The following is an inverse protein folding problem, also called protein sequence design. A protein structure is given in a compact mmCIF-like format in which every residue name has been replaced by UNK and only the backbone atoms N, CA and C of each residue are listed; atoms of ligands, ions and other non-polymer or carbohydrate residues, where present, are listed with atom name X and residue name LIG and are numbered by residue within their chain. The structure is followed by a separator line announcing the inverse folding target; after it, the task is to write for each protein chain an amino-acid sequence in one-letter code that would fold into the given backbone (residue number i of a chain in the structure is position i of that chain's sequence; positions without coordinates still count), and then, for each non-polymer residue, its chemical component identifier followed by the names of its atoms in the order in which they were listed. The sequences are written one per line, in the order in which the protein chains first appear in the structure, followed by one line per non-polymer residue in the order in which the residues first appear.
data_IF_015645142927
#
_entry.id   IF_015645142927
#
_cell.length_a   1.000
_cell.length_b   1.000
_cell.length_c   1.000
_cell.angle_alpha   90.00
_cell.angle_beta   90.00
_cell.angle_gamma   90.00
#
_symmetry.space_group_name_H-M   'P 1'
#
loop_
_entity.id
_entity.type
_entity.pdbx_description
1 polymer ?
#
# COMPACT_ATOMS: atom_id res chain seq x y z
N UNK A 1 -30.06 1.70 12.05
CA UNK A 1 -28.54 2.06 11.37
C UNK A 1 -27.34 2.44 12.72
N UNK A 2 -27.47 2.97 13.69
CA UNK A 2 -26.28 3.45 14.65
C UNK A 2 -25.96 1.75 15.34
N UNK A 3 -27.07 0.69 15.60
CA UNK A 3 -26.40 -0.37 16.43
C UNK A 3 -25.64 -1.51 15.12
N UNK A 4 -26.57 -1.25 14.06
CA UNK A 4 -25.63 -1.87 12.71
C UNK A 4 -24.39 -1.56 12.57
N UNK A 5 -24.10 0.09 12.56
CA UNK A 5 -22.52 0.48 12.68
C UNK A 5 -22.11 -0.17 13.57
N UNK A 6 -22.27 -0.12 15.41
CA UNK A 6 -21.19 -0.67 15.99
C UNK A 6 -20.84 -1.79 15.51
N UNK A 7 -21.66 -2.76 15.24
CA UNK A 7 -20.88 -4.09 15.14
C UNK A 7 -20.04 -4.44 14.05
N UNK A 8 -20.43 -3.32 12.98
CA UNK A 8 -19.55 -3.04 12.35
C UNK A 8 -17.75 -2.39 12.35
N UNK A 9 -18.55 -2.06 13.06
CA UNK A 9 -16.63 -0.88 13.52
C UNK A 9 -16.30 -2.51 14.60
N UNK A 10 -16.77 -2.91 15.72
CA UNK A 10 -16.29 -3.92 16.55
C UNK A 10 -15.93 -5.31 15.49
N UNK A 11 -16.76 -5.49 14.79
CA UNK A 11 -15.89 -6.67 13.49
C UNK A 11 -14.81 -6.03 13.00
N UNK A 12 -14.66 -4.71 12.70
CA UNK A 12 -13.71 -4.14 12.04
C UNK A 12 -12.38 -3.86 13.51
N UNK A 13 -12.82 -3.60 14.26
CA UNK A 13 -11.83 -3.47 15.82
C UNK A 13 -11.00 -5.07 15.80
N UNK A 14 -11.69 -6.00 16.18
CA UNK A 14 -11.05 -6.88 16.46
C UNK A 14 -10.87 -8.07 15.59
N UNK A 15 -11.36 -7.93 14.35
CA UNK A 15 -10.49 -8.03 12.76
C UNK A 15 -9.03 -7.96 13.16
N UNK A 16 -8.96 -6.56 12.66
CA UNK A 16 -7.79 -5.74 13.07
C UNK A 16 -6.44 -6.15 14.20
N UNK A 17 -6.92 -6.40 15.27
CA UNK A 17 -6.53 -6.75 16.65
C UNK A 17 -6.03 -8.34 15.70
N UNK A 18 -6.76 -9.50 15.45
CA UNK A 18 -6.28 -10.24 15.74
C UNK A 18 -4.99 -10.97 14.80
N UNK A 19 -5.15 -9.83 13.34
CA UNK A 19 -4.32 -9.71 12.33
C UNK A 19 -4.78 -11.02 11.42
N UNK A 20 -3.87 -10.81 10.19
CA UNK A 20 -3.67 -11.71 9.11
C UNK A 20 -4.89 -12.07 8.24
N UNK A 21 -5.69 -13.02 8.41
CA UNK A 21 -7.12 -13.34 7.70
C UNK A 21 -8.02 -12.65 8.42
N UNK A 22 -7.84 -12.59 9.90
CA UNK A 22 -8.93 -12.02 11.34
C UNK A 22 -9.85 -10.95 10.95
N UNK A 23 -9.26 -9.90 9.97
CA UNK A 23 -10.01 -9.06 9.31
C UNK A 23 -11.49 -8.77 8.39
N UNK A 24 -11.10 -10.16 7.59
CA UNK A 24 -11.69 -10.74 6.19
C UNK A 24 -12.95 -11.63 7.36
N UNK A 25 -12.31 -12.51 8.54
CA UNK A 25 -13.08 -13.38 8.81
C UNK A 25 -13.83 -13.01 10.18
N UNK A 26 -13.52 -11.74 10.62
CA UNK A 26 -14.54 -11.31 11.36
C UNK A 26 -15.56 -10.08 10.66
N UNK A 27 -15.29 -9.46 9.37
CA UNK A 27 -15.59 -8.84 8.34
C UNK A 27 -17.21 -10.21 7.81
N UNK A 28 -16.45 -11.49 7.26
CA UNK A 28 -17.85 -12.27 6.79
C UNK A 28 -18.96 -12.43 8.29
N UNK A 29 -18.19 -12.57 10.14
CA UNK A 29 -19.20 -12.67 10.46
C UNK A 29 -19.92 -11.30 11.19
N UNK A 30 -19.62 -9.94 11.03
CA UNK A 30 -20.35 -8.53 10.74
C UNK A 30 -21.14 -8.58 9.43
N UNK A 31 -21.19 -9.25 8.52
CA UNK A 31 -21.98 -9.62 7.31
C UNK A 31 -23.11 -10.62 7.94
N UNK A 32 -22.55 -11.77 8.42
CA UNK A 32 -23.75 -12.91 9.48
C UNK A 32 -24.78 -11.89 9.81
N UNK A 33 -23.93 -11.07 10.51
CA UNK A 33 -24.90 -10.37 11.75
C UNK A 33 -25.97 -9.30 10.93
N UNK A 34 -25.26 -8.57 10.65
CA UNK A 34 -26.12 -7.56 9.20
C UNK A 34 -27.50 -8.48 8.96
N UNK A 35 -27.15 -9.83 8.32
CA UNK A 35 -27.88 -10.28 7.15
C UNK A 35 -28.81 -11.34 7.66
N UNK A 36 -28.50 -12.02 8.50
CA UNK A 36 -29.58 -12.91 9.38
C UNK A 36 -30.08 -12.52 11.10
N UNK A 37 -29.62 -11.20 11.55
CA UNK A 37 -29.70 -10.65 12.53
C UNK A 37 -30.61 -9.26 12.54
N UNK A 38 -30.55 -8.46 11.05
CA UNK A 38 -30.76 -7.34 11.01
C UNK A 38 -31.75 -7.80 9.77
N UNK A 39 -31.72 -8.35 9.13
CA UNK A 39 -33.20 -8.74 8.00
C UNK A 39 -32.22 -7.94 6.76
N UNK A 40 -30.71 -7.31 6.63
CA UNK A 40 -30.03 -6.52 5.46
C UNK A 40 -29.60 -7.82 4.02
N UNK A 41 -30.40 -7.14 3.17
CA UNK A 41 -29.98 -8.27 1.97
C UNK A 41 -28.40 -7.78 1.65
N UNK A 42 -27.93 -9.07 1.78
CA UNK A 42 -26.51 -8.77 0.81
C UNK A 42 -26.04 -8.44 -0.11
N UNK A 43 -24.80 -7.34 -0.59
CA UNK A 43 -24.81 -6.95 -1.70
C UNK A 43 -24.12 -8.18 -2.53
N UNK A 44 -23.77 -8.35 -3.75
CA UNK A 44 -22.26 -9.36 -4.38
C UNK A 44 -21.04 -9.05 -3.46
N UNK A 45 -20.60 -9.88 -3.31
CA UNK A 45 -18.87 -9.67 -3.11
C UNK A 45 -18.04 -9.41 -4.09
N UNK A 46 -17.36 -8.49 -3.96
CA UNK A 46 -16.24 -8.04 -4.61
C UNK A 46 -15.27 -8.94 -5.93
N UNK A 47 -16.07 -9.87 -6.56
CA UNK A 47 -15.22 -11.00 -7.44
C UNK A 47 -14.12 -10.33 -8.10
N UNK A 48 -14.40 -9.11 -9.03
CA UNK A 48 -13.15 -8.82 -9.93
C UNK A 48 -12.18 -8.66 -9.54
N UNK A 49 -11.93 -7.60 -8.11
CA UNK A 49 -11.18 -6.96 -7.46
C UNK A 49 -10.49 -7.98 -6.93
N UNK A 50 -10.78 -9.34 -5.92
CA UNK A 50 -10.32 -9.95 -5.71
C UNK A 50 -10.06 -11.01 -6.71
N UNK A 51 -10.09 -11.06 -8.14
CA UNK A 51 -9.84 -11.94 -9.06
C UNK A 51 -8.20 -11.06 -9.13
N UNK A 52 -8.38 -9.50 -9.64
CA UNK A 52 -7.35 -8.68 -10.02
C UNK A 52 -6.33 -8.48 -8.83
N UNK A 53 -6.35 -8.86 -7.99
CA UNK A 53 -5.24 -8.90 -7.14
C UNK A 53 -4.57 -10.70 -7.06
N UNK A 54 -5.58 -10.96 -6.99
CA UNK A 54 -4.97 -12.78 -6.98
C UNK A 54 -3.61 -12.63 -8.24
N UNK A 55 -4.12 -12.16 -9.44
CA UNK A 55 -3.57 -12.29 -10.46
C UNK A 55 -2.37 -11.69 -10.55
N UNK A 56 -2.22 -10.23 -9.49
CA UNK A 56 -0.99 -9.37 -9.68
C UNK A 56 -0.09 -10.34 -8.33
N UNK A 57 -0.67 -10.60 -7.66
CA UNK A 57 -0.03 -11.67 -6.31
C UNK A 57 1.11 -12.51 -6.89
N UNK A 58 0.01 -13.69 -7.76
CA UNK A 58 0.73 -14.89 -7.94
C UNK A 58 2.18 -14.64 -9.23
N UNK A 59 1.60 -13.53 -10.17
CA UNK A 59 2.71 -12.60 -10.58
C UNK A 59 4.19 -12.38 -9.87
N UNK A 60 3.91 -11.58 -8.76
CA UNK A 60 5.15 -11.04 -7.44
C UNK A 60 5.11 -11.62 -7.54
N UNK A 61 4.64 -13.39 -6.40
CA UNK A 61 5.28 -14.20 -6.03
C UNK A 61 6.55 -15.11 -6.88
N UNK A 62 5.88 -15.32 -8.28
CA UNK A 62 6.81 -15.84 -9.24
C UNK A 62 8.15 -15.18 -9.41
N UNK A 63 7.77 -13.95 -8.97
CA UNK A 63 8.94 -13.23 -9.42
C UNK A 63 10.08 -12.89 -8.34
N UNK A 64 9.05 -12.98 -7.12
CA UNK A 64 9.82 -13.71 -5.27
C UNK A 64 10.54 -14.48 -5.65
N UNK A 65 9.69 -15.83 -6.07
CA UNK A 65 10.64 -17.32 -5.85
C UNK A 65 12.10 -17.49 -6.98
N UNK A 66 11.71 -16.56 -7.80
CA UNK A 66 12.90 -16.91 -9.19
C UNK A 66 13.99 -15.39 -8.62
N UNK A 67 14.21 -15.11 -7.17
CA UNK A 67 14.97 -14.29 -6.93
C UNK A 67 15.17 -12.77 -7.48
N UNK A 68 13.87 -12.94 -7.91
CA UNK A 68 13.48 -11.14 -8.44
C UNK A 68 14.00 -9.88 -7.21
N UNK A 69 13.19 -9.96 -6.34
CA UNK A 69 13.08 -9.05 -5.02
C UNK A 69 14.56 -9.02 -4.84
N UNK A 70 15.30 -10.19 -4.34
CA UNK A 70 16.96 -10.05 -3.68
C UNK A 70 17.70 -9.68 -4.86
N UNK A 71 17.61 -9.52 -6.33
CA UNK A 71 17.76 -8.58 -7.03
C UNK A 71 17.46 -6.84 -7.05
N UNK A 72 16.60 -6.78 -6.24
CA UNK A 72 15.99 -5.65 -6.35
C UNK A 72 16.65 -4.85 -5.37
N UNK A 73 16.93 -5.48 -4.24
CA UNK A 73 17.42 -5.19 -2.90
C UNK A 73 18.87 -5.27 -3.13
N UNK A 74 19.17 -6.10 -3.51
CA UNK A 74 20.90 -5.86 -4.05
C UNK A 74 21.47 -4.63 -5.21
N UNK A 75 20.68 -4.02 -6.09
CA UNK A 75 20.57 -2.95 -6.65
C UNK A 75 20.20 -1.66 -5.95
N UNK A 76 19.30 -1.62 -4.34
CA UNK A 76 18.88 -1.08 -4.10
C UNK A 76 20.06 -0.31 -2.84
N UNK A 77 20.94 -1.61 -2.60
CA UNK A 77 22.41 -1.38 -1.71
C UNK A 77 23.51 -0.53 -2.55
N UNK A 78 23.58 -1.37 -3.89
CA UNK A 78 24.41 -1.24 -4.86
C UNK A 78 24.16 0.96 -4.70
N UNK A 79 23.34 1.21 -4.62
CA UNK A 79 22.93 2.83 -4.99
C UNK A 79 23.07 3.52 -3.82
N UNK A 80 22.32 2.64 -2.90
CA UNK A 80 22.36 3.27 -1.26
C UNK A 80 23.86 3.72 -0.88
N UNK A 81 24.74 2.62 -1.20
CA UNK A 81 26.13 2.50 -0.81
C UNK A 81 27.09 3.45 -1.74
N UNK A 82 26.38 3.74 -3.26
CA UNK A 82 27.33 4.66 -3.77
C UNK A 82 26.72 5.96 -3.06
N UNK A 83 26.10 7.39 -2.52
CA UNK A 83 26.19 8.03 -2.22
C UNK A 83 25.39 7.80 -0.75
N UNK A 84 26.39 7.53 0.09
CA UNK A 84 25.42 7.53 1.88
C UNK A 84 25.31 8.50 2.63
N UNK A 85 26.22 9.99 2.45
CA UNK A 85 25.64 10.97 2.30
C UNK A 85 24.21 11.43 2.49
N UNK A 86 23.93 11.27 1.19
CA UNK A 86 22.51 11.62 0.41
C UNK A 86 21.47 10.34 1.35
N UNK A 87 21.65 9.52 2.66
CA UNK A 87 20.74 8.73 3.02
C UNK A 87 19.36 8.66 2.96
N UNK A 88 19.28 9.54 3.48
CA UNK A 88 18.10 10.03 4.00
C UNK A 88 17.05 10.62 3.06
N UNK A 89 17.62 11.42 2.19
CA UNK A 89 16.99 11.38 0.66
C UNK A 89 16.94 10.16 -0.26
N UNK A 90 17.85 9.12 -0.67
CA UNK A 90 17.81 8.87 -1.68
C UNK A 90 17.04 7.39 -1.18
N UNK A 91 16.73 6.59 0.16
CA UNK A 91 16.31 5.59 0.63
C UNK A 91 14.93 5.88 0.67
N UNK A 92 14.14 6.83 0.51
CA UNK A 92 12.46 6.74 0.74
C UNK A 92 12.58 6.94 -0.69
N UNK A 93 12.88 7.58 -1.94
CA UNK A 93 12.90 7.13 -3.03
C UNK A 93 13.35 5.81 -3.37
N UNK A 94 13.83 4.41 -3.08
CA UNK A 94 14.73 3.51 -3.59
C UNK A 94 13.22 2.69 -3.06
N UNK A 95 12.71 2.58 -1.51
CA UNK A 95 11.51 1.98 -1.20
C UNK A 95 10.30 2.26 -1.58
N UNK A 96 10.14 3.46 -2.13
CA UNK A 96 8.97 3.96 -2.95
C UNK A 96 8.83 3.29 -4.34
N UNK A 97 9.80 3.44 -5.26
CA UNK A 97 10.13 2.80 -6.67
C UNK A 97 9.84 1.08 -6.56
N UNK A 98 10.56 0.30 -5.18
CA UNK A 98 10.40 -1.13 -5.28
C UNK A 98 9.14 -1.58 -5.01
N UNK A 99 8.15 -0.48 -3.83
CA UNK A 99 6.78 -0.76 -4.24
C UNK A 99 5.96 -0.60 -4.64
N UNK A 100 6.33 0.73 -5.67
CA UNK A 100 5.45 0.76 -6.67
C UNK A 100 5.95 -0.12 -8.04
N UNK A 101 6.75 -0.80 -7.99
CA UNK A 101 6.74 -1.89 -8.92
C UNK A 101 6.64 -3.07 -8.30
N UNK A 102 6.80 -3.60 -7.42
CA UNK A 102 6.24 -4.54 -6.65
C UNK A 102 4.36 -4.73 -6.25
N UNK A 103 4.08 -3.45 -6.06
CA UNK A 103 2.74 -3.43 -6.01
C UNK A 103 2.79 -3.57 -4.43
N UNK A 104 3.53 -4.21 -3.50
CA UNK A 104 3.56 -4.11 -2.06
C UNK A 104 4.17 -3.43 -1.12
N UNK A 105 4.31 -2.86 0.30
CA UNK A 105 4.38 -2.34 1.08
C UNK A 105 5.64 -3.71 1.50
N UNK A 106 5.77 -4.69 1.44
CA UNK A 106 6.13 -5.71 2.54
C UNK A 106 8.06 -5.87 1.30
N UNK A 107 8.07 -5.32 0.43
CA UNK A 107 9.54 -5.00 -0.22
C UNK A 107 10.16 -4.09 0.72
N UNK A 108 9.91 -3.10 1.77
CA UNK A 108 10.59 -2.51 2.58
C UNK A 108 11.60 -3.43 3.68
N UNK A 109 10.90 -4.20 3.71
CA UNK A 109 11.87 -5.36 4.72
C UNK A 109 12.65 -5.80 4.56
N UNK A 110 13.10 -5.80 2.85
CA UNK A 110 14.39 -6.38 2.51
C UNK A 110 15.33 -4.96 2.04
N UNK A 111 14.82 -4.01 2.08
CA UNK A 111 15.56 -3.12 2.35
C UNK A 111 16.13 -2.42 3.36
N UNK A 112 15.04 -2.03 4.27
CA UNK A 112 15.64 -1.53 5.67
C UNK A 112 16.57 -2.21 6.61
N UNK A 113 17.29 -3.12 6.39
CA UNK A 113 17.98 -3.51 6.77
C UNK A 113 19.52 -2.74 6.51
N UNK A 114 19.42 -2.77 5.21
CA UNK A 114 20.64 -1.82 4.16
C UNK A 114 20.83 -0.97 4.84
N UNK A 115 19.27 -0.08 4.69
CA UNK A 115 19.42 1.39 5.23
C UNK A 115 19.67 1.90 6.77
N UNK A 116 19.24 0.99 7.24
CA UNK A 116 20.26 1.38 8.77
C UNK A 116 21.68 1.13 8.63
N UNK A 117 22.04 -0.22 8.22
CA UNK A 117 23.32 -0.60 8.40
C UNK A 117 23.92 0.84 7.74
N UNK A 118 24.55 1.24 6.29
CA UNK A 118 24.75 2.27 5.85
C UNK A 118 24.62 3.54 6.27
N UNK A 119 23.43 3.38 6.79
CA UNK A 119 23.06 5.22 7.67
C UNK A 119 24.15 4.87 9.35
N UNK A 120 24.46 3.66 9.88
CA UNK A 120 25.32 3.79 11.05
C UNK A 120 26.58 3.34 10.55
N UNK A 121 27.02 3.22 9.36
CA UNK A 121 28.56 3.04 8.78
C UNK A 121 28.64 4.86 8.54
N UNK A 122 27.89 5.30 8.39
CA UNK A 122 28.37 6.39 7.31
C UNK A 122 28.09 7.96 8.93
N UNK A 123 27.22 7.26 10.06
CA UNK A 123 27.30 8.17 11.03
C UNK A 123 26.14 9.09 10.95
N UNK A 124 25.56 8.92 9.65
CA UNK A 124 23.92 9.50 9.66
C UNK A 124 23.11 8.70 11.12
N UNK A 125 22.25 9.42 11.74
CA UNK A 125 21.41 9.20 12.50
C UNK A 125 20.24 8.22 11.62
N UNK A 126 19.76 6.47 12.34
CA UNK A 126 19.06 5.59 11.21
C UNK A 126 17.57 6.13 11.05
N UNK A 127 17.63 6.54 12.25
CA UNK A 127 15.83 7.12 12.72
C UNK A 127 15.74 8.50 11.40
N UNK A 128 15.96 9.03 10.83
CA UNK A 128 16.26 9.74 9.62
C UNK A 128 15.61 9.13 8.18
N UNK A 129 16.57 8.08 7.73
CA UNK A 129 16.00 7.45 6.52
C UNK A 129 15.14 6.28 6.61
N UNK A 130 15.42 5.52 8.01
CA UNK A 130 14.21 4.71 8.28
C UNK A 130 13.44 5.16 8.36
N UNK A 131 12.43 6.35 9.32
CA UNK A 131 11.34 5.92 9.25
C UNK A 131 10.44 7.09 7.88
N UNK A 132 11.21 7.60 7.18
CA UNK A 132 10.45 8.19 6.01
C UNK A 132 10.66 6.49 4.48
N UNK A 133 11.87 6.24 5.08
CA UNK A 133 11.89 5.02 3.99
C UNK A 133 10.48 4.06 4.17
N UNK A 134 9.91 4.08 5.38
CA UNK A 134 8.79 3.22 5.36
C UNK A 134 7.63 3.85 5.21
N UNK A 135 6.97 5.17 5.46
CA UNK A 135 6.40 5.98 4.97
C UNK A 135 5.81 6.08 3.37
N UNK A 136 7.46 6.41 2.71
CA UNK A 136 7.68 5.99 1.13
C UNK A 136 7.26 4.65 0.79
N UNK A 137 7.54 3.91 1.34
CA UNK A 137 6.68 2.44 0.58
C UNK A 137 5.37 2.37 1.27
N UNK A 138 4.73 2.88 1.54
CA UNK A 138 3.14 2.95 1.78
C UNK A 138 2.48 4.17 1.04
N UNK A 139 3.42 5.03 0.59
CA UNK A 139 2.39 6.45 0.44
C UNK A 139 3.15 5.60 -1.33
N UNK A 140 3.67 4.73 -1.54
CA UNK A 140 3.66 3.88 -3.21
C UNK A 140 2.60 3.02 -3.56
N UNK A 141 1.80 2.80 -2.13
CA UNK A 141 1.14 1.96 -2.84
C UNK A 141 -0.46 2.38 -3.20
N UNK A 142 -0.15 3.31 -3.01
CA UNK A 142 -1.55 4.38 -3.41
C UNK A 142 -1.03 4.87 -5.01
N UNK A 143 0.38 4.93 -5.20
CA UNK A 143 0.60 5.42 -6.61
C UNK A 143 1.14 3.82 -7.40
N UNK A 144 1.17 3.09 -7.26
CA UNK A 144 1.43 1.79 -7.89
C UNK A 144 0.09 1.03 -8.88
N UNK A 145 0.09 0.87 -9.63
CA UNK A 145 -1.04 0.58 -10.50
C UNK A 145 -1.51 -0.49 -10.68
N UNK A 146 -0.68 -1.35 -9.78
CA UNK A 146 -0.73 -3.62 -9.81
C UNK A 146 -1.06 -3.42 -8.31
N UNK A 147 -0.90 -2.24 -7.25
CA UNK A 147 -1.75 -2.39 -6.01
C UNK A 147 -2.61 -2.69 -5.68
N UNK A 148 -3.00 -3.64 -4.44
CA UNK A 148 -4.71 -3.78 -4.36
C UNK A 148 -5.08 -2.63 -3.82
N UNK A 149 -4.74 -1.29 -3.64
CA UNK A 149 -5.48 -0.41 -3.41
C UNK A 149 -6.22 0.63 -4.43
N UNK A 150 -4.78 0.99 -5.36
CA UNK A 150 -5.01 1.29 -6.54
C UNK A 150 -6.15 0.78 -7.60
N UNK A 151 -6.11 -1.03 -7.47
CA UNK A 151 -6.90 -1.80 -7.92
C UNK A 151 -8.59 -1.93 -7.72
N UNK A 152 -8.34 -1.61 -6.15
CA UNK A 152 -9.69 -1.50 -5.32
C UNK A 152 -10.50 0.08 -5.85
N UNK A 153 -9.68 1.44 -5.95
CA UNK A 153 -10.27 2.47 -6.72
C UNK A 153 -10.54 2.50 -8.13
N UNK A 154 -9.82 1.62 -8.72
CA UNK A 154 -10.02 2.08 -10.09
C UNK A 154 -11.38 1.02 -10.76
N UNK A 155 -11.52 -0.11 -9.68
CA UNK A 155 -13.05 -0.84 -9.89
C UNK A 155 -13.56 -0.21 -9.55
N UNK A 156 -13.75 0.48 -8.36
CA UNK A 156 -15.16 1.20 -7.63
C UNK A 156 -15.32 2.68 -8.79
N UNK A 157 -14.33 3.17 -9.56
CA UNK A 157 -14.93 4.40 -10.16
C UNK A 157 -15.06 4.17 -11.76
N UNK A 158 -14.23 2.86 -12.25
CA UNK A 158 -14.52 2.38 -13.28
C UNK A 158 -15.91 3.14 -14.12
N UNK A 159 -17.28 3.08 -13.41
CA UNK A 159 -18.72 3.44 -13.55
C UNK A 159 -18.66 5.00 -14.11
N UNK A 160 -17.88 5.47 -13.53
CA UNK A 160 -17.32 7.13 -13.59
C UNK A 160 -16.42 7.66 -14.56
N UNK A 161 -16.24 6.76 -15.43
CA UNK A 161 -15.16 6.86 -16.79
C UNK A 161 -13.93 7.25 -16.30
N UNK A 162 -13.91 6.60 -15.37
CA UNK A 162 -12.05 7.16 -14.56
C UNK A 162 -10.99 6.42 -15.12
N UNK A 163 -10.24 6.44 -15.55
CA UNK A 163 -9.09 5.20 -16.12
C UNK A 163 -8.21 5.07 -14.97
N UNK A 164 -7.61 4.50 -15.30
CA UNK A 164 -5.83 4.03 -14.45
C UNK A 164 -4.97 5.00 -14.86
N UNK A 165 -5.09 5.25 -16.14
CA UNK A 165 -3.92 7.02 -15.98
C UNK A 165 -4.54 7.91 -14.87
N UNK A 166 -5.86 8.67 -15.29
CA UNK A 166 -6.61 9.60 -13.88
C UNK A 166 -5.67 8.93 -12.81
N UNK A 167 -5.93 8.42 -12.36
CA UNK A 167 -5.52 7.87 -11.10
C UNK A 167 -4.13 7.68 -10.98
N UNK A 168 -3.13 7.30 -11.21
CA UNK A 168 -1.74 7.48 -11.54
C UNK A 168 -1.24 8.98 -11.73
N UNK A 169 -1.90 9.95 -12.68
CA UNK A 169 -1.51 11.25 -12.85
C UNK A 169 -1.43 11.88 -11.69
N UNK A 170 -2.74 11.88 -10.94
CA UNK A 170 -2.73 12.77 -9.69
C UNK A 170 -1.73 11.96 -8.56
N UNK A 171 -1.93 10.93 -8.39
CA UNK A 171 -1.17 9.85 -6.88
C UNK A 171 0.13 9.89 -6.73
N UNK A 172 0.94 9.72 -8.25
CA UNK A 172 2.03 9.01 -8.53
C UNK A 172 3.08 10.83 -8.19
N UNK A 173 2.66 12.21 -8.99
CA UNK A 173 3.49 13.38 -8.54
C UNK A 173 3.25 13.95 -7.21
N UNK A 174 1.55 13.65 -6.22
CA UNK A 174 1.33 14.07 -4.84
C UNK A 174 2.40 12.68 -3.82
N UNK A 175 2.41 12.34 -4.12
CA UNK A 175 2.90 10.91 -3.16
C UNK A 175 4.77 11.56 -3.56
N UNK A 176 4.87 11.70 -4.41
CA UNK A 176 6.30 11.65 -4.41
C UNK A 176 6.88 12.84 -4.01
N UNK A 177 5.76 14.07 -4.19
CA UNK A 177 6.48 15.03 -3.23
C UNK A 177 5.79 15.45 -1.89
N UNK A 178 4.83 14.91 -1.86
CA UNK A 178 4.26 14.52 0.12
C UNK A 178 5.66 13.85 0.52
N UNK A 179 6.52 12.42 -0.09
CA UNK A 179 7.51 11.74 0.10
C UNK A 179 8.64 12.48 0.41
N UNK A 180 9.07 13.64 -0.26
CA UNK A 180 10.32 13.95 -0.68
C UNK A 180 9.93 15.12 0.34
N UNK A 181 8.61 16.28 0.54
CA UNK A 181 8.66 17.28 1.75
C UNK A 181 8.93 15.80 3.23
N UNK A 182 8.56 15.15 3.64
CA UNK A 182 8.77 14.07 4.85
C UNK A 182 10.31 14.21 4.98
N UNK A 183 10.87 13.73 3.68
CA UNK A 183 12.60 13.21 3.25
C UNK A 183 13.14 14.66 4.30
N UNK A 184 12.76 15.58 3.66
CA UNK A 184 13.26 17.04 3.87
C UNK A 184 13.36 17.63 5.11
N UNK A 185 12.58 16.75 6.00
CA UNK A 185 12.01 17.14 7.37
C UNK A 185 12.28 16.25 8.12
N UNK A 186 12.88 14.91 7.52
CA UNK A 186 13.93 14.04 8.80
C UNK A 186 15.29 14.13 8.03
N UNK A 187 15.84 15.02 7.73
CA UNK A 187 16.90 15.51 7.49
C UNK A 187 17.30 16.53 9.01
N UNK A 188 16.06 17.13 9.62
CA UNK A 188 16.89 17.87 10.52
C UNK A 188 16.11 17.16 12.02
N UNK A 189 15.82 15.73 12.21
CA UNK A 189 15.54 14.95 12.94
C UNK A 189 16.39 14.88 13.80
N UNK A 190 16.43 15.04 15.16
CA UNK A 190 17.50 14.42 16.24
C UNK A 190 18.58 14.99 15.97
N UNK A 191 19.49 14.77 16.86
CA UNK A 191 20.92 14.89 17.09
C UNK A 191 21.82 13.89 16.04
N UNK A 192 22.78 14.57 15.54
CA UNK A 192 23.60 13.58 14.80
C UNK A 192 24.43 11.86 15.45
N UNK A 193 24.53 11.36 15.15
CA UNK A 193 24.59 9.98 15.86
C UNK A 193 25.72 9.80 16.82
N UNK A 194 27.10 10.55 16.22
CA UNK A 194 28.01 10.64 17.20
C UNK A 194 27.82 11.05 18.53
N UNK A 195 26.37 12.46 18.86
CA UNK A 195 26.22 12.54 20.03
C UNK A 195 24.61 12.07 20.44
N UNK A 196 24.16 11.11 20.08
CA UNK A 196 22.87 10.40 20.69
C UNK A 196 23.00 9.74 22.05
N UNK A 197 22.54 10.44 23.08
CA UNK A 197 22.66 9.28 24.54
C UNK A 197 22.81 8.33 24.58
N UNK A 198 21.37 7.84 23.45
CA UNK A 198 20.91 6.52 23.67
C UNK A 198 21.94 5.34 22.76
N UNK A 199 22.52 6.14 21.56
CA UNK A 199 23.34 5.53 21.30
C UNK A 199 25.02 5.44 21.99
N UNK A 200 25.71 6.43 22.39
CA UNK A 200 26.81 6.23 22.91
C UNK A 200 26.40 5.51 24.21
N UNK A 201 25.25 5.20 24.72
CA UNK A 201 25.13 4.09 25.70
C UNK A 201 24.78 2.49 25.51
N UNK A 202 24.47 2.42 24.33
CA UNK A 202 24.74 0.91 23.70
C UNK A 202 26.40 0.90 23.45
N UNK A 203 26.82 1.83 22.76
CA UNK A 203 28.17 1.81 22.16
C UNK A 203 29.15 1.22 23.79
N UNK A 204 28.56 2.04 24.95
CA UNK A 204 29.34 1.46 25.57
C UNK A 204 29.12 0.68 26.74
N UNK A 205 27.87 0.04 26.50
CA UNK A 205 27.38 -1.03 27.14
C UNK A 205 28.29 -2.35 26.30
N UNK A 206 28.76 -2.55 25.06
CA UNK A 206 29.14 -3.69 24.01
C UNK A 206 27.69 -4.12 23.57
N UNK A 207 26.58 -3.54 23.31
CA UNK A 207 25.52 -4.09 22.96
C UNK A 207 25.76 -3.63 21.57
N UNK A 208 26.30 -2.77 20.96
CA UNK A 208 26.71 -2.58 19.36
C UNK A 208 27.65 -3.90 18.67
N UNK A 209 27.16 -4.42 18.06
CA UNK A 209 27.40 -5.74 17.25
C UNK A 209 27.30 -5.10 15.63
N UNK A 210 28.63 -4.93 14.90
CA UNK A 210 28.47 -4.12 13.55
C UNK A 210 28.48 -5.69 12.75
N UNK A 211 27.63 -6.72 13.04
CA UNK A 211 27.32 -7.31 11.91
C UNK A 211 26.76 -7.36 10.91
N UNK A 212 27.65 -7.05 9.77
CA UNK A 212 27.59 -7.08 8.70
C UNK A 212 25.94 -7.34 8.03
N UNK A 213 24.97 -6.92 7.39
CA UNK A 213 24.06 -7.49 7.18
C UNK A 213 24.65 -7.91 5.55
N UNK A 214 24.91 -9.16 5.02
CA UNK A 214 24.76 -9.37 3.94
C UNK A 214 23.51 -9.76 3.32
N UNK A 215 23.09 -9.04 2.34
CA UNK A 215 21.86 -9.53 1.61
C UNK A 215 22.26 -10.86 0.54
N UNK A 216 21.13 -11.30 0.98
CA UNK A 216 20.96 -12.91 0.58
C UNK A 216 21.72 -12.77 -0.65
N UNK A 217 22.30 -13.50 -1.22
CA UNK A 217 23.17 -13.73 -2.18
C UNK A 217 22.07 -14.24 -3.44
N UNK A 218 22.27 -13.74 -4.71
CA UNK A 218 20.69 -14.33 -5.46
C UNK A 218 21.60 -15.53 -6.43
N UNK A 219 21.33 -16.54 -6.02
CA UNK A 219 21.66 -17.71 -6.53
C UNK A 219 21.81 -17.86 -7.58
N UNK A 220 21.07 -17.19 -9.14
CA UNK A 220 20.91 -16.80 -10.48
C UNK A 220 20.55 -15.75 -10.68
N UNK A 221 21.46 -14.55 -11.00
CA UNK A 221 21.49 -13.67 -11.33
C UNK A 221 20.16 -12.95 -12.73
N UNK A 222 20.40 -14.07 -13.86
CA UNK A 222 19.94 -13.80 -15.13
C UNK A 222 18.72 -14.20 -14.58
N UNK A 223 18.53 -15.19 -14.08
CA UNK A 223 16.96 -15.76 -13.80
C UNK A 223 16.39 -14.68 -12.73
N UNK A 224 17.07 -14.13 -11.78
CA UNK A 224 16.13 -13.06 -11.31
C UNK A 224 16.14 -11.84 -12.27
N UNK A 225 17.03 -11.31 -13.05
CA UNK A 225 16.80 -10.65 -13.61
C UNK A 225 15.70 -10.54 -14.54
N UNK A 226 15.55 -11.69 -15.95
CA UNK A 226 14.41 -12.21 -16.52
C UNK A 226 12.92 -11.72 -15.71
N UNK A 227 13.19 -12.50 -14.52
CA UNK A 227 11.95 -12.33 -13.89
C UNK A 227 11.43 -11.16 -13.83
N UNK A 228 12.16 -9.99 -12.82
CA UNK A 228 12.14 -8.91 -13.28
C UNK A 228 11.37 -8.12 -14.40
N UNK A 229 12.04 -8.37 -15.36
CA UNK A 229 11.90 -8.17 -16.42
C UNK A 229 10.49 -8.29 -17.02
N UNK A 230 10.00 -9.45 -17.13
CA UNK A 230 8.77 -9.83 -17.39
C UNK A 230 7.86 -9.06 -16.49
N UNK A 231 7.82 -9.29 -15.23
CA UNK A 231 6.58 -8.19 -14.36
C UNK A 231 6.65 -7.46 -14.56
N UNK A 232 8.24 -6.10 -14.70
CA UNK A 232 7.70 -4.71 -15.39
C UNK A 232 7.70 -4.63 -16.44
N UNK A 233 7.41 -5.50 -17.47
CA UNK A 233 6.96 -5.29 -18.82
C UNK A 233 5.67 -5.59 -18.63
N UNK A 234 5.11 -6.92 -18.16
CA UNK A 234 3.51 -6.98 -17.90
C UNK A 234 3.07 -5.37 -16.92
N UNK A 235 3.77 -5.26 -16.18
CA UNK A 235 2.43 -3.63 -15.52
C UNK A 235 3.14 -2.41 -16.44
N UNK A 236 4.42 -2.19 -17.25
CA UNK A 236 4.23 -1.35 -18.27
C UNK A 236 2.90 -1.35 -19.49
N UNK A 237 2.97 -2.74 -19.59
CA UNK A 237 1.35 -3.17 -20.82
C UNK A 237 -0.10 -2.55 -19.84
N UNK A 238 -0.19 -3.05 -18.63
CA UNK A 238 -1.36 -2.68 -17.75
C UNK A 238 -1.34 -0.79 -18.34
N UNK A 239 -0.04 -0.66 -17.71
CA UNK A 239 -0.30 0.93 -17.36
C UNK A 239 -0.99 1.41 -18.96
N UNK A 240 -0.43 1.04 -20.05
CA UNK A 240 -0.88 1.28 -21.38
C UNK A 240 -1.93 1.27 -21.77
N UNK A 241 -2.74 -0.13 -22.07
CA UNK A 241 -4.07 -0.32 -22.22
C UNK A 241 -5.18 0.44 -21.19
N UNK A 242 -4.31 1.07 -19.51
CA UNK A 242 -5.09 1.55 -19.24
C UNK A 242 -5.09 3.33 -19.27
N UNK A 243 -4.14 2.76 -19.91
CA UNK A 243 -4.17 4.60 -20.55
C UNK A 243 -4.61 5.03 -21.93
N UNK A 244 -5.10 4.15 -22.96
CA UNK A 244 -5.02 4.35 -24.43
C UNK A 244 -6.30 2.93 -24.69
N UNK A 245 -7.62 2.84 -24.22
CA UNK A 245 -8.48 2.26 -24.18
C UNK A 245 -8.45 1.69 -25.76
N UNK A 246 -8.22 3.09 -26.75
CA UNK A 246 -8.04 2.09 -28.09
C UNK A 246 -7.16 1.10 -28.55
N UNK A 247 -6.30 0.53 -27.61
CA UNK A 247 -5.51 -0.05 -27.59
C UNK A 247 -6.30 -1.23 -27.13
N UNK A 248 -7.14 -0.98 -26.31
CA UNK A 248 -7.97 -2.68 -25.65
C UNK A 248 -8.59 -3.67 -26.91
N UNK A 249 -8.28 -5.06 -26.68
CA UNK A 249 -8.63 -5.87 -27.33
C UNK A 249 -10.18 -5.98 -27.76
N UNK A 250 -11.20 -5.60 -28.55
CA UNK A 250 -12.57 -5.63 -29.16
C UNK A 250 -13.19 -6.75 -29.39
N UNK A 251 -14.19 -7.60 -28.93
CA UNK A 251 -14.72 -8.59 -29.37
C UNK A 251 -15.86 -8.05 -29.77
N UNK A 252 -16.31 -9.45 -30.78
CA UNK A 252 -18.05 -9.00 -31.56
C UNK A 252 -18.69 -9.90 -30.65
N UNK A 253 -19.59 -9.39 -29.57
CA UNK A 253 -20.62 -10.48 -29.03
C UNK A 253 -21.86 -10.00 -29.09
N UNK A 254 -22.59 -11.35 -30.30
CA UNK A 254 -23.59 -11.08 -30.92
C UNK A 254 -23.34 -10.20 -32.46
N UNK A 255 -24.17 -8.77 -31.96
CA UNK A 255 -23.99 -7.90 -32.89
C UNK A 255 -23.03 -6.63 -32.09
N UNK A 256 -22.73 -6.82 -31.13
CA UNK A 256 -22.38 -5.62 -30.36
C UNK A 256 -20.62 -5.71 -30.67
N UNK A 257 -19.84 -4.39 -30.58
CA UNK A 257 -18.28 -4.49 -30.53
C UNK A 257 -17.90 -4.36 -29.00
N UNK A 258 -17.92 -5.00 -28.34
CA UNK A 258 -17.14 -5.03 -26.77
C UNK A 258 -16.06 -4.84 -26.40
N UNK A 259 -15.45 -3.40 -26.30
CA UNK A 259 -13.53 -3.37 -25.76
C UNK A 259 -13.67 -4.32 -24.21
N UNK A 260 -12.41 -5.23 -23.82
CA UNK A 260 -12.21 -6.17 -22.87
C UNK A 260 -11.87 -4.62 -21.79
N UNK A 261 -12.55 -5.48 -20.46
CA UNK A 261 -12.49 -4.41 -19.64
C UNK A 261 -11.16 -4.46 -19.15
N UNK A 262 -10.88 -3.66 -18.23
CA UNK A 262 -9.44 -3.53 -17.60
C UNK A 262 -9.36 -4.14 -16.40
N UNK A 263 -9.62 -4.72 -15.42
CA UNK A 263 -9.99 -6.02 -15.10
C UNK A 263 -9.33 -7.43 -15.41
N UNK A 264 -9.96 -7.76 -16.71
CA UNK A 264 -9.74 -8.50 -17.34
C UNK A 264 -8.27 -8.98 -18.14
N UNK A 265 -8.12 -7.47 -18.18
CA UNK A 265 -6.36 -6.65 -19.23
C UNK A 265 -5.57 -7.64 -17.82
N UNK A 266 -5.66 -7.00 -17.00
CA UNK A 266 -4.90 -7.16 -15.40
C UNK A 266 -4.88 -8.50 -15.28
N UNK A 267 -5.50 -9.13 -14.96
CA UNK A 267 -5.46 -11.02 -14.80
C UNK A 267 -5.28 -11.49 -15.65
N UNK A 268 -5.45 -11.39 -17.07
CA UNK A 268 -4.91 -11.67 -18.22
C UNK A 268 -3.00 -11.86 -18.42
N UNK A 269 -2.43 -10.53 -17.90
CA UNK A 269 -1.40 -10.01 -18.43
C UNK A 269 -0.57 -10.29 -17.14
N UNK A 270 -1.05 -10.62 -16.13
CA UNK A 270 -0.54 -11.04 -14.65
C UNK A 270 -0.39 -12.69 -14.57
N UNK A 271 -1.41 -13.08 -15.11
CA UNK A 271 -1.31 -15.01 -14.99
C UNK A 271 -0.11 -14.80 -16.12
N UNK A 272 -0.09 -14.22 -17.64
CA UNK A 272 0.54 -14.71 -18.48
C UNK A 272 2.25 -14.55 -17.80
N UNK A 273 2.34 -13.14 -17.17
CA UNK A 273 3.70 -13.44 -16.76
C UNK A 273 4.09 -13.94 -15.68
N UNK A 274 3.23 -14.52 -14.66
CA UNK A 274 3.67 -15.94 -14.09
C UNK A 274 3.82 -16.90 -14.41
N UNK A 275 3.39 -17.30 -15.98
CA UNK A 275 3.60 -18.87 -16.53
C UNK A 275 5.18 -18.43 -17.40
N UNK A 276 5.46 -17.00 -17.85
CA UNK A 276 6.55 -16.71 -18.44
C UNK A 276 7.87 -17.09 -17.30
N UNK A 277 7.62 -16.70 -16.49
CA UNK A 277 8.37 -16.49 -14.99
C UNK A 277 8.45 -18.04 -15.24
N UNK A 278 7.69 -18.59 -14.37
CA UNK A 278 8.07 -19.86 -14.16
C UNK A 278 8.72 -20.58 -15.53
N UNK A 279 8.51 -20.63 -16.54
CA UNK A 279 8.66 -21.59 -17.39
C UNK A 279 10.16 -21.05 -17.84
N UNK A 280 10.44 -19.70 -17.87
CA UNK A 280 11.29 -19.46 -18.59
C UNK A 280 12.70 -19.21 -17.61
N UNK A 281 12.61 -19.22 -16.32
CA UNK A 281 13.20 -19.08 -15.17
C UNK A 281 13.60 -20.66 -14.26
N UNK A 282 12.40 -21.47 -14.78
CA UNK A 282 12.54 -23.31 -14.29
C UNK A 282 11.92 -22.68 -12.45
N UNK A 283 11.14 -22.01 -12.31
CA UNK A 283 11.03 -21.69 -10.64
C UNK A 283 9.91 -22.51 -10.37
N UNK A 284 9.77 -22.91 -9.36
CA UNK A 284 8.97 -23.74 -9.31
C UNK A 284 7.56 -23.37 -8.39
N UNK A 285 6.63 -23.69 -8.76
CA UNK A 285 5.31 -23.11 -8.71
C UNK A 285 4.46 -23.03 -6.96
N UNK A 286 5.17 -24.14 -6.26
CA UNK A 286 5.43 -24.48 -4.80
C UNK A 286 5.97 -23.60 -4.28
N UNK A 287 6.76 -23.43 -4.61
CA UNK A 287 8.20 -22.32 -4.19
C UNK A 287 7.16 -21.15 -3.51
N UNK A 288 6.78 -20.60 -4.86
CA UNK A 288 6.06 -19.17 -5.20
C UNK A 288 4.69 -19.24 -4.46
N UNK A 289 4.41 -20.14 -4.05
CA UNK A 289 2.80 -20.08 -3.46
C UNK A 289 2.97 -19.78 -1.60
N UNK A 290 4.25 -20.62 -1.42
CA UNK A 290 5.05 -20.48 0.14
C UNK A 290 5.56 -18.99 0.33
N UNK A 291 5.66 -18.66 -0.62
CA UNK A 291 6.24 -17.34 -0.68
C UNK A 291 5.45 -16.11 -0.01
N UNK A 292 6.18 -15.00 0.99
CA UNK A 292 5.85 -14.26 1.80
C UNK A 292 5.00 -13.08 0.97
N UNK A 293 5.11 -13.16 -0.54
CA UNK A 293 4.77 -11.90 -0.76
C UNK A 293 2.85 -12.90 -1.38
N UNK A 294 3.30 -13.70 -1.87
CA UNK A 294 1.66 -14.95 -1.40
C UNK A 294 0.86 -14.66 -0.38
N UNK A 295 1.79 -15.24 0.71
CA UNK A 295 1.01 -15.40 1.89
C UNK A 295 0.61 -13.85 2.56
N UNK A 296 0.98 -12.87 2.10
CA UNK A 296 0.75 -11.59 2.58
C UNK A 296 -0.74 -11.07 1.63
N UNK A 297 -0.26 -10.83 0.49
CA UNK A 297 -1.21 -10.88 -0.74
C UNK A 297 -2.96 -11.72 -0.41
N UNK A 298 -2.83 -12.62 -0.28
CA UNK A 298 -3.80 -13.94 0.60
C UNK A 298 -4.49 -13.20 1.18
N UNK A 299 -4.02 -12.44 2.65
CA UNK A 299 -4.18 -12.11 3.46
C UNK A 299 -5.21 -11.14 2.85
N UNK A 300 -4.35 -10.07 2.35
CA UNK A 300 -5.38 -8.88 1.75
C UNK A 300 -6.48 -9.44 1.26
N UNK A 301 -6.38 -10.14 0.16
CA UNK A 301 -7.58 -11.10 -0.28
C UNK A 301 -9.08 -11.29 0.09
N UNK A 302 -8.69 -12.11 1.36
CA UNK A 302 -9.32 -12.18 2.74
C UNK A 302 -9.92 -11.40 2.95
N UNK A 303 -9.06 -10.24 3.47
CA UNK A 303 -9.78 -8.99 4.04
C UNK A 303 -10.57 -8.30 3.31
N UNK A 304 -9.92 -8.09 1.73
CA UNK A 304 -11.19 -7.38 1.52
C UNK A 304 -12.72 -7.79 1.00
N UNK A 305 -12.25 -9.55 1.20
CA UNK A 305 -13.93 -10.19 0.71
C UNK A 305 -14.62 -10.16 2.39
N UNK A 306 -14.37 -10.19 3.20
CA UNK A 306 -15.10 -10.10 4.27
C UNK A 306 -15.31 -8.68 4.38
N UNK A 307 -14.60 -7.71 4.40
CA UNK A 307 -14.78 -5.86 5.10
C UNK A 307 -15.70 -5.52 4.04
N UNK A 308 -15.03 -5.60 2.54
CA UNK A 308 -15.90 -5.01 1.50
C UNK A 308 -17.31 -5.10 1.91
N UNK A 309 -17.59 -6.83 1.25
CA UNK A 309 -19.16 -7.24 1.71
C UNK A 309 -19.92 -6.82 2.98
N UNK A 310 -19.64 -7.06 3.68
CA UNK A 310 -20.02 -6.38 4.93
C UNK A 310 -20.30 -4.87 4.82
N UNK A 311 -19.24 -3.95 4.62
CA UNK A 311 -19.47 -2.40 4.44
C UNK A 311 -20.28 -2.29 3.69
N UNK A 312 -20.43 -2.86 1.89
CA UNK A 312 -21.29 -2.66 1.11
C UNK A 312 -22.76 -2.82 0.88
N UNK A 313 -22.96 -4.30 2.35
CA UNK A 313 -23.99 -4.16 2.37
C UNK A 313 -24.40 -3.25 3.27
N UNK A 314 -23.87 -3.20 4.51
CA UNK A 314 -24.51 -1.91 5.38
C UNK A 314 -24.64 -0.91 4.98
N UNK A 315 -23.83 -0.04 3.77
CA UNK A 315 -24.37 1.14 3.22
C UNK A 315 -25.47 1.19 2.33
N UNK A 316 -25.92 -0.22 1.37
CA UNK A 316 -26.58 -0.25 0.72
C UNK A 316 -28.01 -0.36 1.59
N UNK A 317 -28.10 -1.20 2.33
CA UNK A 317 -29.28 -1.33 3.56
C UNK A 317 -29.38 0.28 4.66
N UNK A 318 -28.88 0.67 4.52
CA UNK A 318 -28.98 2.24 5.39
C UNK A 318 -28.41 3.25 4.38
N UNK A 319 -28.70 3.47 2.93
CA UNK A 319 -28.61 4.88 1.93
C UNK A 319 -29.24 5.70 2.05
N UNK A 320 -30.53 5.76 2.72
CA UNK A 320 -31.37 6.35 3.13
C UNK A 320 -31.29 7.29 4.31
N UNK A 321 -31.01 7.07 5.10
CA UNK A 321 -30.30 7.56 6.63
C UNK A 321 -29.11 7.73 6.44
N UNK A 322 -28.32 6.87 5.95
CA UNK A 322 -26.70 7.94 5.48
C UNK A 322 -27.01 9.14 5.07
N UNK A 323 -27.52 9.41 3.68
CA UNK A 323 -27.70 10.57 2.85
C UNK A 323 -27.93 11.55 3.64
N UNK A 324 -29.17 10.87 4.43
CA UNK A 324 -30.18 12.62 5.26
C UNK A 324 -29.11 13.01 6.57
N UNK A 325 -28.48 12.15 6.96
CA UNK A 325 -27.27 12.42 7.80
C UNK A 325 -26.04 13.23 7.67
N UNK A 326 -25.55 12.61 6.61
CA UNK A 326 -23.97 13.11 6.12
C UNK A 326 -24.00 14.26 5.01
N UNK A 327 -24.60 13.87 4.27
CA UNK A 327 -24.74 14.63 2.67
C UNK A 327 -24.50 16.22 3.12
N UNK A 328 -24.93 17.07 3.68
CA UNK A 328 -25.16 18.31 4.06
C UNK A 328 -23.68 18.72 4.70
N UNK A 329 -22.63 17.84 5.17
CA UNK A 329 -20.99 17.97 5.72
C UNK A 329 -20.56 17.83 4.88
N UNK A 330 -20.19 16.72 4.16
CA UNK A 330 -20.11 16.04 3.01
C UNK A 330 -19.95 17.09 2.36
N UNK A 331 -21.12 17.58 1.33
CA UNK A 331 -20.85 18.28 0.11
C UNK A 331 -20.84 19.62 0.20
N UNK A 332 -20.53 20.43 1.54
CA UNK A 332 -19.87 21.70 2.11
C UNK A 332 -18.51 21.58 2.26
N UNK A 333 -18.21 20.02 3.16
CA UNK A 333 -16.52 20.13 3.32
C UNK A 333 -16.02 18.79 2.96
N UNK A 334 -16.17 18.76 1.64
CA UNK A 334 -15.31 17.04 0.94
C UNK A 334 -14.31 16.58 1.73
N UNK A 335 -13.29 17.29 1.66
CA UNK A 335 -11.87 17.31 2.57
C UNK A 335 -12.38 16.25 3.67
N UNK A 336 -13.23 16.50 4.61
CA UNK A 336 -13.33 15.88 5.90
C UNK A 336 -13.47 14.35 5.58
N UNK A 337 -14.09 13.98 4.51
CA UNK A 337 -14.32 12.90 3.83
C UNK A 337 -12.46 11.93 3.85
N UNK A 338 -11.78 12.97 3.91
CA UNK A 338 -9.95 12.57 3.88
C UNK A 338 -9.46 12.33 5.33
N UNK A 339 -10.03 12.93 6.01
CA UNK A 339 -10.16 12.88 7.51
C UNK A 339 -10.63 11.69 7.70
N UNK A 340 -11.86 10.91 7.34
CA UNK A 340 -12.47 9.71 7.51
C UNK A 340 -11.62 8.79 7.00
N UNK A 341 -11.47 9.00 5.51
CA UNK A 341 -9.85 7.83 5.12
C UNK A 341 -8.91 7.80 6.08
N UNK A 342 -8.13 8.81 6.51
CA UNK A 342 -6.84 8.70 7.26
C UNK A 342 -7.67 7.95 8.82
N UNK A 343 -8.14 8.41 9.51
CA UNK A 343 -8.81 7.70 10.66
C UNK A 343 -9.04 5.63 10.49
N UNK A 344 -10.05 5.36 9.39
CA UNK A 344 -10.01 4.15 9.21
C UNK A 344 -9.08 3.85 8.65
N UNK A 345 -8.37 4.02 8.00
CA UNK A 345 -6.85 3.41 7.46
C UNK A 345 -5.66 3.24 9.01
N UNK A 346 -5.89 4.06 9.89
CA UNK A 346 -5.38 4.11 11.31
C UNK A 346 -5.60 2.36 11.57
N UNK A 347 -6.93 1.98 11.68
CA UNK A 347 -7.81 0.85 12.40
C UNK A 347 -7.88 -0.14 11.51
N UNK A 348 -7.65 -0.28 10.07
CA UNK A 348 -7.77 -1.14 9.60
C UNK A 348 -6.47 -1.69 9.08
N UNK A 349 -5.36 -1.32 9.01
CA UNK A 349 -4.35 -1.27 8.56
C UNK A 349 -4.30 -1.71 7.29
N UNK A 350 -4.83 -1.62 6.25
CA UNK A 350 -4.93 -1.86 5.02
C UNK A 350 -5.47 -0.99 3.86
N UNK A 351 -4.93 -0.09 3.05
CA UNK A 351 -5.12 1.16 2.02
C UNK A 351 -6.52 0.27 1.22
N UNK A 352 -6.32 -0.96 0.60
CA UNK A 352 -7.09 -1.56 -0.14
C UNK A 352 -8.50 -1.55 0.72
N UNK A 353 -8.51 -2.32 1.94
CA UNK A 353 -9.80 -2.30 2.82
C UNK A 353 -10.21 -1.16 3.47
N UNK A 354 -9.54 -0.03 3.50
CA UNK A 354 -9.82 1.05 3.92
C UNK A 354 -10.75 1.99 2.65
N UNK A 355 -10.34 1.53 1.18
CA UNK A 355 -10.98 2.24 0.14
C UNK A 355 -12.45 1.59 0.20
N UNK A 356 -12.03 0.02 -0.01
CA UNK A 356 -13.33 -0.58 0.16
C UNK A 356 -14.61 -0.30 1.39
N UNK A 357 -14.01 -0.06 2.18
CA UNK A 357 -14.62 0.47 3.37
C UNK A 357 -15.45 1.58 3.14
N UNK A 358 -15.30 2.72 2.98
CA UNK A 358 -15.33 3.92 2.70
C UNK A 358 -15.88 4.47 1.51
N UNK A 359 -15.07 4.06 0.13
CA UNK A 359 -15.35 4.80 -1.18
C UNK A 359 -16.63 5.02 -1.69
N UNK A 360 -17.70 3.35 -0.83
CA UNK A 360 -18.93 3.59 -1.66
C UNK A 360 -19.83 4.41 -1.32
N UNK A 361 -19.45 5.03 0.11
CA UNK A 361 -20.00 5.82 0.97
C UNK A 361 -20.05 7.60 0.76
N UNK A 362 -18.03 7.94 0.12
CA UNK A 362 -17.99 8.89 -0.79
C UNK A 362 -18.61 9.25 -2.04
N UNK A 363 -18.88 7.87 -2.96
CA UNK A 363 -19.39 8.07 -4.13
C UNK A 363 -21.44 8.82 -3.90
N UNK A 364 -21.49 7.82 -2.67
CA UNK A 364 -23.33 7.82 -2.31
C UNK A 364 -23.51 8.99 -1.97
N UNK A 365 -22.63 9.78 -1.35
CA UNK A 365 -22.81 11.08 -1.07
C UNK A 365 -22.54 12.20 -2.22
N UNK A 366 -22.20 11.92 -3.44
CA UNK A 366 -21.64 13.02 -4.34
C UNK A 366 -20.13 13.69 -4.57
N UNK A 367 -19.46 12.80 -3.88
CA UNK A 367 -18.03 13.29 -3.67
C UNK A 367 -17.71 13.27 -5.30
N UNK A 368 -16.88 13.79 -6.00
CA UNK A 368 -16.68 13.68 -7.37
C UNK A 368 -15.51 12.84 -7.36
N UNK A 369 -15.04 11.87 -8.72
CA UNK A 369 -14.22 11.11 -8.55
C UNK A 369 -13.26 11.59 -8.51
N UNK A 370 -12.52 12.70 -9.41
CA UNK A 370 -11.50 13.29 -9.08
C UNK A 370 -11.27 13.55 -7.24
N UNK A 371 -12.25 14.23 -6.64
CA UNK A 371 -11.89 14.57 -5.23
C UNK A 371 -11.33 13.52 -4.45
N UNK A 372 -12.19 11.97 -4.84
CA UNK A 372 -11.69 10.43 -4.42
C UNK A 372 -10.48 10.34 -4.45
N UNK A 373 -10.05 10.45 -6.07
CA UNK A 373 -8.53 10.26 -6.51
C UNK A 373 -7.48 11.18 -5.52
N UNK A 374 -7.94 12.59 -5.04
CA UNK A 374 -7.23 13.56 -4.53
C UNK A 374 -6.59 13.31 -3.57
N UNK A 375 -8.19 12.63 -2.61
CA UNK A 375 -8.26 12.61 -0.87
C UNK A 375 -7.38 11.15 -0.65
N UNK A 376 -6.87 9.79 -1.86
CA UNK A 376 -6.61 8.61 -2.15
C UNK A 376 -5.22 8.47 -1.00
N UNK A 377 -4.33 9.82 -0.91
CA UNK A 377 -3.07 9.38 -0.03
C UNK A 377 -3.47 9.02 1.33
N UNK A 378 -4.49 9.89 1.65
CA UNK A 378 -5.47 9.71 3.03
C UNK A 378 -5.31 8.64 3.28
N UNK A 379 -5.15 7.03 2.81
CA UNK A 379 -5.39 6.17 3.47
C UNK A 379 -4.00 5.50 4.12
N UNK A 380 -3.28 6.04 3.85
CA UNK A 380 -1.76 6.25 4.46
C UNK A 380 -1.54 6.77 6.26
N UNK A 381 -2.50 6.50 7.01
CA UNK A 381 -2.54 6.67 8.32
C UNK A 381 -2.01 5.49 9.20
N UNK A 382 -1.81 4.50 8.72
CA UNK A 382 -1.27 2.95 9.50
C UNK A 382 0.16 3.65 10.31
N UNK A 383 0.66 4.55 10.29
CA UNK A 383 1.75 4.95 10.94
C UNK A 383 1.50 5.48 12.46
N UNK A 384 0.11 6.36 12.42
CA UNK A 384 -0.09 7.02 13.24
C UNK A 384 -0.16 6.82 14.65
N UNK A 385 -0.76 5.00 14.96
CA UNK A 385 -0.07 4.24 16.07
C UNK A 385 1.07 3.41 15.16
N UNK A 386 2.07 3.20 16.25
CA UNK A 386 3.23 2.97 15.47
C UNK A 386 2.97 1.40 15.90
N UNK A 387 2.26 0.60 15.66
CA UNK A 387 2.11 -0.80 15.39
C UNK A 387 2.32 -1.96 14.49
N UNK A 388 2.23 -1.52 13.10
CA UNK A 388 1.91 -1.43 12.27
C UNK A 388 3.33 -2.30 11.55
N UNK A 389 2.92 -3.68 10.53
CA UNK A 389 4.49 -4.23 10.48
C UNK A 389 5.60 -3.67 10.13
N UNK A 390 5.66 -2.82 9.15
CA UNK A 390 6.64 -1.95 8.80
C UNK A 390 7.25 -1.00 9.60
N UNK A 391 6.57 -0.20 10.36
CA UNK A 391 6.82 0.44 11.39
C UNK A 391 7.88 -0.18 12.63
N UNK A 392 7.35 -1.69 13.09
CA UNK A 392 8.14 -2.31 14.45
C UNK A 392 9.22 -2.81 13.41
N UNK A 393 9.40 -3.40 12.48
CA UNK A 393 10.56 -4.19 11.48
C UNK A 393 11.34 -3.03 11.64
N UNK A 394 11.06 -1.54 11.13
CA UNK A 394 12.10 -0.44 10.83
C UNK A 394 12.90 -0.09 12.36
N UNK A 395 12.32 -0.35 13.59
CA UNK A 395 12.26 -0.38 15.13
C UNK A 395 13.38 -1.59 15.18
N UNK A 396 13.08 -2.93 14.91
CA UNK A 396 13.74 -3.33 15.17
C UNK A 396 15.42 -3.71 14.55
N UNK A 397 15.32 -3.00 13.55
CA UNK A 397 16.52 -3.11 12.29
C UNK A 397 17.30 -2.39 12.84
N UNK A 398 17.21 -0.66 13.26
CA UNK A 398 18.12 0.03 14.09
C UNK A 398 18.51 -0.07 15.11
N UNK A 399 19.71 -1.03 15.10
CA UNK A 399 20.28 -1.43 16.37
C UNK A 399 20.87 -0.17 17.09
N UNK A 400 21.01 0.83 16.80
CA UNK A 400 21.30 2.56 17.20
C UNK A 400 20.72 2.48 18.27
N UNK A 401 19.30 2.26 17.73
CA UNK A 401 18.06 2.82 18.87
C UNK A 401 17.42 4.43 18.61
N UNK A 402 17.85 4.83 17.72
CA UNK A 402 17.75 5.79 17.22
C UNK A 402 16.21 5.49 16.99
N UNK A 403 15.35 5.07 16.52
CA UNK A 403 14.66 4.44 15.04
C UNK A 403 13.69 4.00 16.94
N UNK A 404 12.36 4.81 17.24
CA UNK A 404 11.77 4.27 17.97
C UNK A 404 10.66 4.74 18.64
N UNK A 405 9.65 4.11 19.89
CA UNK A 405 8.63 4.55 20.07
C UNK A 405 8.87 5.61 21.18
N UNK A 406 8.39 7.10 21.56
CA UNK A 406 8.77 7.41 23.05
C UNK A 406 8.14 6.95 23.90
N UNK A 407 8.48 7.70 25.10
CA UNK A 407 7.50 7.82 26.42
C UNK A 407 6.03 7.22 26.11
N UNK A 408 5.58 7.98 25.22
CA UNK A 408 4.19 8.08 24.88
C UNK A 408 4.12 7.94 23.42
N UNK A 409 2.78 7.14 22.92
CA UNK A 409 2.90 6.18 22.03
C UNK A 409 2.83 7.24 20.37
N UNK A 410 2.63 8.42 20.77
CA UNK A 410 2.40 9.73 19.88
C UNK A 410 3.81 10.32 19.71
N UNK A 411 4.63 9.55 19.91
CA UNK A 411 5.77 10.75 20.49
C UNK A 411 6.96 9.72 19.96
N UNK A 412 6.58 8.92 18.49
CA UNK A 412 7.79 8.47 17.51
C UNK A 412 8.14 8.70 16.25
N UNK A 413 9.20 8.17 16.01
CA UNK A 413 9.45 8.46 15.02
C UNK A 413 9.06 8.71 13.30
N UNK A 414 8.06 8.00 13.00
CA UNK A 414 7.42 7.85 11.78
C UNK A 414 6.13 9.07 11.98
N UNK A 415 5.69 9.30 13.05
CA UNK A 415 4.64 10.39 13.05
C UNK A 415 4.63 11.61 12.78
N UNK A 416 5.85 12.28 12.86
CA UNK A 416 5.90 13.59 11.41
C UNK A 416 5.92 13.52 10.08
N UNK A 417 7.26 12.55 9.99
CA UNK A 417 7.37 11.99 8.48
C UNK A 417 6.02 11.94 7.70
N UNK A 418 5.17 10.83 8.44
CA UNK A 418 3.71 10.44 8.12
C UNK A 418 3.01 11.67 7.79
N UNK A 419 2.54 12.60 8.66
CA UNK A 419 1.53 13.41 8.90
C UNK A 419 2.35 14.51 7.76
N UNK A 420 3.60 14.66 7.36
CA UNK A 420 3.94 16.10 6.42
C UNK A 420 3.80 15.23 5.05
N UNK A 421 4.18 13.83 5.14
CA UNK A 421 4.26 13.35 3.79
C UNK A 421 2.63 12.83 3.18
N UNK A 422 1.88 12.56 3.92
CA UNK A 422 0.27 12.22 3.96
C UNK A 422 -0.14 13.73 3.93
N UNK A 423 -0.34 14.23 4.28
CA UNK A 423 -0.89 16.00 4.30
C UNK A 423 -0.40 16.88 3.18
N UNK A 424 1.05 16.51 2.93
CA UNK A 424 1.65 16.97 1.91
C UNK A 424 0.22 16.33 0.27
N UNK A 425 0.95 15.45 0.59
CA UNK A 425 0.38 14.36 -0.73
C UNK A 425 -1.29 14.70 -0.96
N UNK A 426 -1.98 15.07 0.11
CA UNK A 426 -3.47 15.40 -0.31
C UNK A 426 -3.58 16.70 -0.60
N UNK A 427 -3.01 17.52 0.10
CA UNK A 427 -2.79 19.16 -0.55
C UNK A 427 -2.97 19.34 -1.70
N UNK A 428 -1.38 18.79 -2.00
CA UNK A 428 -1.18 18.82 -3.54
C UNK A 428 -2.22 18.42 -4.47
N UNK A 429 -3.16 16.49 -4.08
CA UNK A 429 -4.05 16.49 -4.92
C UNK A 429 -5.42 17.17 -4.99
N UNK A 430 -5.42 17.69 -4.21
CA UNK A 430 -6.70 18.78 -3.94
C UNK A 430 -6.33 20.12 -5.17
N UNK A 431 -5.07 20.54 -4.82
CA UNK A 431 -4.78 21.64 -5.69
C UNK A 431 -4.43 21.24 -7.14
N UNK A 432 -4.06 20.06 -7.61
CA UNK A 432 -4.02 19.57 -9.03
C UNK A 432 -5.42 19.21 -9.54
N UNK A 433 -6.44 18.83 -8.85
CA UNK A 433 -7.93 18.74 -9.67
C UNK A 433 -8.24 19.82 -10.12
N UNK A 434 -7.61 21.15 -9.23
CA UNK A 434 -8.74 22.38 -9.68
C UNK A 434 -7.82 22.87 -11.11
N UNK A 435 -7.03 21.67 -12.11
CA UNK A 435 -6.41 22.45 -12.98
C UNK A 435 -6.90 21.29 -13.77
N UNK A 436 -7.73 20.04 -13.85
CA UNK A 436 -8.45 19.28 -14.67
C UNK A 436 -9.72 19.58 -15.16
#
# INVERSE_FOLDING_TARGET
MLLQLAFVLIAIIIGARIGGIGLGVLGGLGLGILTFGFGLQPTSPPIDVMLMIVAVIAAASCMQAAGGLDLMVKWAEKLLRKNPQRITILSPFVTYLFTFIAGTGHVAYSVLPVIAEVATETKIRPERPMAIAVIASQQAITASPISAATLAMLSMLSGYHISLMNILMISVPCTLLGVLAGAIYSLRVGKELDQDPEYLKRVANHEFSTKHYEAKGVENQMKAALSVSIFVLATIAIVIFGSMESLRPVFTVGTEKVSMQMSHIIEVLMLTASAFILLFTKTDGIKAAQGSVFSAGMQAVVAIFGIAWMGDTFIAGNMTELKGSIEHIVTQMPWLFGLALFVMSILLFSQAATIRALLPLGIALGISPYMLIALFPAVNGYFFIPNYPTVVAAINFDRTGTTRIGKYILNHSFMMPGLIATGVSVGLGLLFIQFI
#
